data_IF_909713698005
#
_entry.id   IF_909713698005
#
_cell.length_a   1.000
_cell.length_b   1.000
_cell.length_c   1.000
_cell.angle_alpha   90.00
_cell.angle_beta   90.00
_cell.angle_gamma   90.00
#
_symmetry.space_group_name_H-M   'P 1'
#
loop_
_entity.id
_entity.type
_entity.pdbx_description
1 polymer ?
#
# COMPACT_ATOMS: atom_id res chain seq x y z
N UNK A 1 8.41 -9.26 25.58
CA UNK A 1 7.40 -8.98 24.59
C UNK A 1 6.57 -7.56 25.09
N UNK A 2 6.50 -6.70 24.64
CA UNK A 2 5.63 -5.27 25.22
C UNK A 2 4.22 -5.72 25.22
N UNK A 3 3.92 -5.58 26.09
CA UNK A 3 2.29 -5.34 26.82
C UNK A 3 1.02 -4.78 25.20
N UNK A 4 1.89 -3.82 24.82
CA UNK A 4 1.48 -2.73 23.79
C UNK A 4 1.38 -4.06 22.41
N UNK A 5 2.23 -4.57 21.99
CA UNK A 5 2.16 -5.41 20.53
C UNK A 5 1.11 -6.42 21.46
N UNK A 6 0.86 -7.20 22.20
CA UNK A 6 0.30 -8.28 22.71
C UNK A 6 -1.64 -7.49 22.70
N UNK A 7 -1.69 -6.59 23.34
CA UNK A 7 -3.00 -5.82 22.80
C UNK A 7 -3.12 -5.68 21.44
N UNK A 8 -2.10 -5.07 20.04
CA UNK A 8 -2.20 -5.18 19.25
C UNK A 8 -2.63 -6.27 18.51
N UNK A 9 -1.66 -7.06 18.66
CA UNK A 9 -2.18 -8.47 17.94
C UNK A 9 -3.71 -8.79 18.76
N UNK A 10 -3.95 -9.03 19.57
CA UNK A 10 -5.16 -9.58 19.89
C UNK A 10 -6.47 -8.80 19.04
N UNK A 11 -5.94 -7.58 18.90
CA UNK A 11 -7.11 -6.56 18.50
C UNK A 11 -7.00 -6.38 16.55
N UNK A 12 -5.63 -6.43 16.05
CA UNK A 12 -5.49 -6.37 14.99
C UNK A 12 -4.15 -7.18 14.94
N UNK A 13 -4.66 -8.55 14.16
CA UNK A 13 -3.67 -9.61 14.24
C UNK A 13 -3.05 -8.98 13.19
N UNK A 14 -1.94 -9.55 13.04
CA UNK A 14 -0.77 -9.15 11.94
C UNK A 14 -0.82 -9.80 10.42
N UNK A 15 -1.56 -11.09 10.74
CA UNK A 15 -1.63 -11.96 9.58
C UNK A 15 -3.08 -11.45 9.01
N UNK A 16 -4.05 -10.42 9.68
CA UNK A 16 -4.71 -9.74 8.74
C UNK A 16 -4.33 -8.55 8.20
N UNK A 17 -2.85 -8.32 8.07
CA UNK A 17 -2.09 -6.74 7.80
C UNK A 17 -1.72 -7.14 6.37
N UNK A 18 -2.28 -5.34 5.57
CA UNK A 18 -1.23 -5.93 4.01
C UNK A 18 -0.50 -4.80 4.76
N UNK A 19 0.62 -5.37 4.26
CA UNK A 19 2.05 -4.51 4.31
C UNK A 19 2.45 -3.44 3.18
N UNK A 20 2.67 -2.31 3.07
CA UNK A 20 2.58 -1.34 2.17
C UNK A 20 4.37 -1.00 2.66
N UNK A 21 5.03 -1.48 1.08
CA UNK A 21 6.73 -0.85 1.68
C UNK A 21 6.51 0.86 0.39
N UNK A 22 6.82 2.08 0.88
CA UNK A 22 7.07 2.66 0.11
C UNK A 22 8.53 2.98 0.05
N UNK A 23 9.05 3.30 -1.25
CA UNK A 23 10.61 4.40 -0.96
C UNK A 23 10.81 5.34 -2.45
N UNK A 24 10.81 6.58 -2.18
CA UNK A 24 11.12 7.78 -3.05
C UNK A 24 12.02 8.32 -3.41
N UNK A 25 12.13 8.66 -4.67
CA UNK A 25 13.11 9.31 -4.59
C UNK A 25 13.00 10.86 -5.32
N UNK A 26 13.21 11.98 -4.96
CA UNK A 26 12.97 12.91 -6.13
C UNK A 26 14.64 13.39 -6.26
N UNK A 27 14.94 14.01 -7.25
CA UNK A 27 15.85 14.53 -8.17
C UNK A 27 15.14 16.03 -8.10
N UNK A 28 16.01 16.86 -8.39
CA UNK A 28 15.59 18.17 -8.39
C UNK A 28 14.78 18.46 -9.94
N UNK A 29 14.64 17.43 -10.77
CA UNK A 29 13.69 17.95 -12.14
C UNK A 29 12.54 16.98 -11.62
N UNK A 30 13.13 15.51 -11.60
CA UNK A 30 11.66 14.34 -11.62
C UNK A 30 11.74 13.60 -10.26
N UNK A 31 10.72 13.62 -9.71
CA UNK A 31 10.28 12.27 -8.46
C UNK A 31 10.07 11.29 -9.01
N UNK A 32 10.59 10.19 -8.87
CA UNK A 32 10.54 9.03 -9.17
C UNK A 32 9.49 7.97 -8.06
N UNK A 33 8.72 7.63 -8.23
CA UNK A 33 7.64 6.75 -6.77
C UNK A 33 7.35 5.42 -7.11
N UNK A 34 8.30 4.76 -6.01
CA UNK A 34 8.41 3.02 -5.92
C UNK A 34 7.86 2.81 -4.81
N UNK A 35 7.28 1.22 -4.68
CA UNK A 35 6.44 0.72 -3.60
C UNK A 35 6.17 -0.92 -4.16
N UNK A 36 5.84 -1.31 -3.17
CA UNK A 36 5.86 -2.69 -2.99
C UNK A 36 4.69 -2.82 -2.03
N UNK A 37 3.45 -3.39 -2.58
CA UNK A 37 2.42 -4.13 -1.31
C UNK A 37 2.52 -5.47 -1.27
N UNK A 38 2.45 -5.78 0.16
CA UNK A 38 1.86 -7.78 -0.01
C UNK A 38 0.72 -7.57 0.41
N UNK A 39 -0.12 -7.95 0.03
CA UNK A 39 -1.52 -8.95 0.10
C UNK A 39 -2.02 -10.38 0.84
N UNK A 40 -3.37 -10.20 1.44
CA UNK A 40 -3.50 -10.68 2.53
C UNK A 40 -3.79 -12.40 1.82
N UNK A 41 -3.90 -12.31 0.45
CA UNK A 41 -3.90 -13.64 -0.44
C UNK A 41 -1.97 -13.96 -0.26
N UNK A 42 -1.31 -12.98 -0.24
CA UNK A 42 0.13 -13.64 -0.74
C UNK A 42 0.62 -12.76 -1.83
N UNK A 43 -0.29 -12.02 -2.28
CA UNK A 43 0.19 -10.98 -3.60
C UNK A 43 0.99 -10.41 -3.43
N UNK A 44 2.03 -9.92 -4.38
CA UNK A 44 2.76 -8.95 -4.17
C UNK A 44 2.43 -8.00 -5.51
N UNK A 45 1.79 -6.52 -5.17
CA UNK A 45 1.87 -5.37 -6.27
C UNK A 45 2.85 -4.57 -5.97
N UNK A 46 3.78 -4.69 -7.46
CA UNK A 46 4.29 -3.65 -7.37
C UNK A 46 4.14 -2.14 -7.81
N UNK A 47 4.03 -1.23 -7.41
CA UNK A 47 3.63 0.32 -7.47
C UNK A 47 4.53 1.08 -8.14
N UNK A 48 4.58 1.92 -9.41
CA UNK A 48 5.50 2.45 -9.73
C UNK A 48 5.01 4.09 -10.34
N UNK A 49 5.19 4.72 -10.44
CA UNK A 49 4.26 6.53 -10.43
C UNK A 49 5.58 7.68 -11.11
N UNK A 50 5.29 7.70 -11.81
CA UNK A 50 5.84 9.24 -11.92
C UNK A 50 5.58 10.40 -11.53
N UNK A 51 6.34 11.01 -9.95
CA UNK A 51 5.86 11.94 -8.97
C UNK A 51 5.57 13.37 -10.03
N UNK A 52 6.57 13.89 -10.95
CA UNK A 52 6.06 14.66 -11.85
C UNK A 52 7.39 15.96 -11.66
N UNK A 53 7.45 17.18 -12.27
CA UNK A 53 8.15 18.27 -12.08
C UNK A 53 7.88 18.83 -10.19
N UNK A 54 9.68 19.39 -10.07
CA UNK A 54 9.79 19.84 -8.56
C UNK A 54 8.60 19.36 -7.53
N UNK A 55 9.14 17.73 -7.46
CA UNK A 55 8.85 17.03 -5.91
C UNK A 55 9.82 16.98 -4.95
N UNK A 56 9.38 17.30 -4.21
CA UNK A 56 10.22 17.06 -2.47
C UNK A 56 9.88 15.45 -1.98
N UNK A 57 11.50 15.11 -1.86
CA UNK A 57 11.49 13.74 -0.56
C UNK A 57 9.88 13.70 -0.09
N UNK A 58 9.72 14.75 0.81
CA UNK A 58 8.87 14.51 1.60
C UNK A 58 6.85 14.12 1.02
N UNK A 59 7.05 14.92 0.24
CA UNK A 59 5.68 15.19 -1.14
C UNK A 59 6.09 13.97 -2.03
N UNK A 60 6.85 13.34 -2.12
CA UNK A 60 7.25 12.40 -2.85
C UNK A 60 6.48 10.96 -1.90
N UNK A 61 7.36 10.75 -0.75
CA UNK A 61 6.41 9.56 -0.07
C UNK A 61 5.29 9.54 0.03
N UNK A 62 4.77 10.98 0.76
CA UNK A 62 3.02 10.97 0.87
C UNK A 62 2.34 11.05 -0.14
N UNK A 63 2.42 11.01 -1.21
CA UNK A 63 2.33 10.32 -2.71
C UNK A 63 2.09 9.01 -2.95
N UNK A 64 2.99 8.49 -2.65
CA UNK A 64 3.53 7.22 -2.62
C UNK A 64 2.25 6.30 -2.06
N UNK A 65 2.30 6.93 -0.62
CA UNK A 65 1.35 6.06 0.38
C UNK A 65 0.05 6.17 -0.43
N UNK A 66 -0.32 7.23 -0.54
CA UNK A 66 -1.99 7.71 -0.92
C UNK A 66 -2.07 6.87 -2.03
N UNK A 67 -1.53 6.42 -3.23
CA UNK A 67 -1.79 6.02 -4.67
C UNK A 67 -1.40 4.22 -4.21
N UNK A 68 -0.74 4.21 -3.22
CA UNK A 68 -1.36 2.73 -2.61
C UNK A 68 -1.92 2.33 -1.63
N UNK A 69 -2.46 3.26 -1.06
CA UNK A 69 -3.85 2.70 -0.40
C UNK A 69 -4.38 2.71 -1.59
N UNK A 70 -4.52 3.95 -2.14
CA UNK A 70 -6.32 4.13 -3.45
C UNK A 70 -5.48 2.49 -4.07
N UNK A 71 -4.68 1.57 -4.68
CA UNK A 71 -4.97 1.06 -5.14
C UNK A 71 -5.11 -0.75 -4.33
N UNK A 72 -4.63 -0.74 -3.05
CA UNK A 72 -5.25 -1.54 -2.11
C UNK A 72 -6.63 -1.35 -1.64
N UNK A 73 -7.43 -0.52 -1.58
CA UNK A 73 -8.88 -0.24 -1.34
C UNK A 73 -9.41 -0.88 -3.00
N UNK A 74 -9.12 -0.31 -3.90
CA UNK A 74 -9.56 -0.41 -5.38
C UNK A 74 -9.49 -2.16 -5.57
N UNK A 75 -8.50 -2.77 -4.98
CA UNK A 75 -8.51 -4.26 -5.90
C UNK A 75 -8.78 -5.13 -4.32
N UNK A 76 -9.51 -4.51 -2.72
CA UNK A 76 -9.97 -4.92 -2.49
C UNK A 76 -11.77 -5.23 -2.23
N UNK A 77 -11.47 -4.07 -3.22
CA UNK A 77 -13.32 -3.74 -4.09
C UNK A 77 -13.69 -4.73 -4.95
N UNK A 78 -12.49 -4.78 -5.91
CA UNK A 78 -12.80 -6.23 -6.70
C UNK A 78 -12.74 -7.37 -6.43
N UNK A 79 -12.40 -7.87 -5.57
CA UNK A 79 -12.30 -9.21 -5.30
C UNK A 79 -13.86 -9.17 -4.22
N UNK A 80 -14.01 -8.25 -3.70
CA UNK A 80 -15.91 -8.58 -3.15
C UNK A 80 -16.54 -8.98 -4.60
N UNK A 81 -16.49 -7.78 -5.36
CA UNK A 81 -17.83 -8.09 -6.41
C UNK A 81 -17.08 -9.52 -7.38
N UNK A 82 -15.86 -10.11 -7.56
CA UNK A 82 -16.11 -11.19 -8.29
C UNK A 82 -16.11 -12.54 -7.06
N UNK A 83 -16.39 -12.59 -5.78
CA UNK A 83 -17.01 -13.23 -4.57
C UNK A 83 -18.34 -13.36 -5.09
N UNK A 84 -19.14 -12.17 -5.22
CA UNK A 84 -20.35 -11.70 -5.31
C UNK A 84 -21.14 -12.44 -6.06
N UNK A 85 -20.31 -12.45 -7.90
CA UNK A 85 -20.86 -13.27 -8.95
C UNK A 85 -20.94 -14.37 -9.60
N UNK A 86 -20.14 -14.97 -8.66
CA UNK A 86 -19.62 -16.64 -8.65
C UNK A 86 -20.83 -17.07 -7.59
N UNK A 87 -21.79 -16.63 -7.01
CA UNK A 87 -22.50 -16.85 -5.52
C UNK A 87 -23.91 -17.12 -6.55
N UNK A 88 -24.28 -16.66 -7.66
CA UNK A 88 -25.75 -16.91 -8.27
C UNK A 88 -25.75 -18.16 -9.77
#
# INVERSE_FOLDING_TARGET
MDLTNKHLNKKYPIKEWIEIYTDDSATRRNGDLGGYATLLDGNTLEISFAGGMWYTNFKAETEAIKEALNIVRDKKFQNIKSSNTQRR
#
